data_IF_355018497605
#
_entry.id   IF_355018497605
#
_cell.length_a   1.000
_cell.length_b   1.000
_cell.length_c   1.000
_cell.angle_alpha   90.00
_cell.angle_beta   90.00
_cell.angle_gamma   90.00
#
_symmetry.space_group_name_H-M   'P 1'
#
loop_
_entity.id
_entity.type
_entity.pdbx_description
1 polymer ?
#
# COMPACT_ATOMS: atom_id res chain seq x y z
N UNK A 1 -10.08 -0.58 -14.89
CA UNK A 1 -8.64 -0.24 -13.58
C UNK A 1 -7.95 0.14 -14.43
N UNK A 2 -6.98 1.11 -13.74
CA UNK A 2 -6.22 2.08 -14.36
C UNK A 2 -6.05 3.41 -13.74
N UNK A 3 -5.26 3.29 -12.39
CA UNK A 3 -4.42 4.69 -11.69
C UNK A 3 -3.11 4.67 -12.16
N UNK A 4 -2.64 6.20 -12.20
CA UNK A 4 -1.92 6.66 -13.07
C UNK A 4 -1.21 8.00 -12.43
N UNK A 5 0.30 7.67 -12.66
CA UNK A 5 0.78 9.10 -12.45
C UNK A 5 0.86 9.83 -13.64
N UNK A 6 0.67 11.00 -14.21
CA UNK A 6 0.55 11.74 -15.26
C UNK A 6 0.71 12.91 -15.37
N UNK A 7 0.97 13.31 -16.61
CA UNK A 7 1.87 15.09 -16.71
C UNK A 7 0.81 15.40 -17.46
N UNK A 8 0.48 17.13 -17.00
CA UNK A 8 -0.64 17.66 -18.23
C UNK A 8 0.42 18.09 -19.25
N UNK A 9 0.03 17.75 -20.25
CA UNK A 9 0.73 18.33 -21.66
C UNK A 9 -0.13 19.67 -21.99
N UNK A 10 -1.56 19.60 -21.25
CA UNK A 10 -2.49 21.04 -22.39
C UNK A 10 -3.29 20.40 -20.94
N UNK A 11 -4.09 22.22 -20.93
CA UNK A 11 -4.87 22.53 -20.17
C UNK A 11 -5.65 23.81 -20.45
N UNK A 12 -7.07 24.18 -20.78
CA UNK A 12 -8.16 24.87 -20.36
C UNK A 12 -8.76 25.07 -19.00
N UNK A 13 -7.87 25.00 -18.06
CA UNK A 13 -8.21 25.18 -16.77
C UNK A 13 -7.23 25.99 -15.61
N UNK A 14 -7.24 27.20 -15.23
CA UNK A 14 -6.46 28.07 -15.16
C UNK A 14 -5.72 27.05 -13.55
N UNK A 15 -5.78 26.58 -12.89
CA UNK A 15 -5.83 25.35 -11.48
C UNK A 15 -4.83 24.43 -12.16
N UNK A 16 -4.93 23.94 -13.21
CA UNK A 16 -3.86 22.69 -13.55
C UNK A 16 -3.39 22.99 -14.81
N UNK A 17 -1.89 23.62 -14.49
CA UNK A 17 -0.67 23.90 -15.76
C UNK A 17 0.12 22.85 -16.21
N UNK A 18 0.41 23.46 -17.70
CA UNK A 18 1.32 22.54 -18.57
C UNK A 18 2.31 21.70 -17.54
N UNK A 19 2.80 21.04 -17.48
CA UNK A 19 3.94 19.95 -16.66
C UNK A 19 3.50 19.70 -15.79
N UNK A 20 2.85 19.91 -14.77
CA UNK A 20 1.95 19.42 -13.42
C UNK A 20 2.20 17.69 -13.55
N UNK A 21 1.98 17.69 -12.63
CA UNK A 21 1.89 15.79 -11.99
C UNK A 21 0.34 15.77 -11.07
N UNK A 22 -0.39 14.71 -11.87
CA UNK A 22 -1.13 14.41 -11.34
C UNK A 22 -1.54 13.06 -11.05
N UNK A 23 -2.53 12.60 -9.88
CA UNK A 23 -2.89 11.38 -9.83
C UNK A 23 -4.20 11.20 -10.82
N UNK A 24 -4.70 10.22 -11.65
CA UNK A 24 -5.50 10.01 -12.14
C UNK A 24 -5.95 8.25 -12.24
N UNK A 25 -7.75 8.33 -12.24
CA UNK A 25 -8.28 7.20 -12.61
C UNK A 25 -8.58 6.88 -14.03
N UNK A 26 -7.87 6.88 -15.04
CA UNK A 26 -8.52 7.12 -16.38
C UNK A 26 -7.98 5.51 -17.44
N UNK A 27 -7.86 4.39 -16.70
CA UNK A 27 -7.41 3.04 -17.22
C UNK A 27 -6.11 3.03 -18.08
N UNK A 28 -5.98 1.97 -18.54
CA UNK A 28 -4.72 1.96 -19.21
C UNK A 28 -4.51 2.62 -20.81
N UNK A 29 -4.07 3.86 -21.28
CA UNK A 29 -3.33 4.65 -22.16
C UNK A 29 -2.91 5.84 -21.80
N UNK A 30 -2.59 6.14 -22.77
CA UNK A 30 -1.55 6.95 -23.13
C UNK A 30 -1.23 8.24 -23.38
N UNK A 31 -2.75 8.60 -23.35
CA UNK A 31 -3.72 9.87 -23.50
C UNK A 31 -4.54 10.02 -22.51
N UNK A 32 -5.51 10.68 -22.14
CA UNK A 32 -6.75 11.16 -21.43
C UNK A 32 -7.26 12.53 -21.07
N UNK A 33 -8.62 13.00 -22.12
CA UNK A 33 -9.12 14.25 -21.66
C UNK A 33 -9.64 13.84 -20.61
N UNK A 34 -9.75 14.94 -19.14
CA UNK A 34 -10.10 14.33 -17.92
C UNK A 34 -10.91 16.33 -17.62
N UNK A 35 -11.96 16.06 -17.09
CA UNK A 35 -12.73 16.73 -16.11
C UNK A 35 -12.42 16.54 -14.84
N UNK A 36 -11.74 17.73 -14.04
CA UNK A 36 -11.04 17.73 -12.99
C UNK A 36 -12.20 17.29 -11.66
N UNK A 37 -13.89 17.85 -12.05
CA UNK A 37 -14.26 17.42 -10.99
C UNK A 37 -15.47 16.22 -11.36
N UNK A 38 -14.89 15.60 -12.24
CA UNK A 38 -15.66 13.73 -12.24
C UNK A 38 -15.42 13.29 -11.26
N UNK A 39 -16.22 12.51 -10.41
CA UNK A 39 -15.52 11.87 -9.56
C UNK A 39 -16.11 10.72 -10.16
N UNK A 40 -15.39 9.64 -9.21
CA UNK A 40 -15.92 7.94 -9.24
C UNK A 40 -17.24 8.14 -8.55
N UNK A 41 -18.25 6.54 -8.93
CA UNK A 41 -19.69 6.42 -8.03
C UNK A 41 -19.62 6.01 -6.64
N UNK A 42 -18.23 6.41 -5.94
CA UNK A 42 -18.19 6.74 -4.39
C UNK A 42 -18.16 8.03 -4.23
N UNK A 43 -18.01 8.87 -4.70
CA UNK A 43 -17.89 10.33 -4.72
C UNK A 43 -16.10 11.14 -4.88
N UNK A 44 -15.63 9.42 -4.71
CA UNK A 44 -14.27 9.94 -5.03
C UNK A 44 -13.20 10.84 -6.08
N UNK A 45 -12.48 11.62 -5.67
CA UNK A 45 -11.81 12.43 -7.18
C UNK A 45 -10.99 11.27 -7.75
N UNK A 46 -11.46 11.57 -9.42
CA UNK A 46 -10.88 10.41 -10.34
C UNK A 46 -9.24 11.03 -10.62
N UNK A 47 -8.85 12.53 -9.61
CA UNK A 47 -8.07 13.07 -10.76
C UNK A 47 -7.69 14.54 -9.08
N UNK A 48 -6.37 14.44 -9.58
CA UNK A 48 -5.51 15.51 -8.07
C UNK A 48 -4.43 15.56 -8.11
N UNK A 49 -3.93 16.66 -8.55
CA UNK A 49 -2.64 17.52 -8.11
C UNK A 49 -2.26 16.85 -7.16
N UNK A 50 -0.99 16.02 -8.19
CA UNK A 50 -0.06 15.47 -6.72
C UNK A 50 1.03 16.48 -5.66
N UNK A 51 0.77 15.71 -5.10
CA UNK A 51 1.70 16.50 -4.16
C UNK A 51 2.51 16.56 -4.43
N UNK A 52 3.65 17.72 -3.67
CA UNK A 52 5.05 17.72 -3.79
C UNK A 52 5.84 16.88 -3.14
N UNK A 53 6.42 15.59 -3.84
CA UNK A 53 7.54 14.58 -3.13
C UNK A 53 8.91 15.24 -2.58
N UNK A 54 9.15 16.36 -2.96
CA UNK A 54 9.96 16.99 -2.82
C UNK A 54 11.24 15.80 -4.08
N UNK A 55 12.62 15.64 -3.64
CA UNK A 55 13.73 14.90 -4.38
C UNK A 55 12.95 13.10 -4.66
N UNK A 56 11.88 12.42 -4.08
CA UNK A 56 11.23 11.38 -4.69
C UNK A 56 10.59 11.16 -5.17
N UNK A 57 10.68 10.28 -6.35
CA UNK A 57 10.34 9.50 -7.39
C UNK A 57 8.31 9.67 -7.35
N UNK A 58 7.79 10.85 -8.00
CA UNK A 58 6.55 10.13 -8.22
C UNK A 58 5.88 9.39 -8.40
N UNK A 59 6.42 8.41 -8.75
CA UNK A 59 5.81 6.80 -8.88
C UNK A 59 5.29 6.26 -6.97
N UNK A 60 5.80 7.01 -5.94
CA UNK A 60 5.28 6.41 -4.99
C UNK A 60 4.08 6.62 -4.56
N UNK A 61 3.63 7.77 -5.21
CA UNK A 61 2.07 8.51 -5.35
C UNK A 61 1.01 7.56 -5.95
N UNK A 62 1.40 5.95 -6.13
CA UNK A 62 1.02 4.87 -6.64
C UNK A 62 1.11 3.54 -5.24
N UNK A 63 2.25 4.14 -4.76
CA UNK A 63 2.68 3.11 -3.40
C UNK A 63 2.46 3.82 -2.12
N UNK A 64 3.54 3.29 -1.65
CA UNK A 64 3.43 4.31 -0.07
C UNK A 64 3.17 5.91 0.06
N UNK A 65 3.09 6.44 -1.19
CA UNK A 65 2.46 7.86 -1.23
C UNK A 65 0.69 8.17 -0.99
N UNK A 66 0.99 6.74 -1.67
CA UNK A 66 -0.80 6.91 -2.79
C UNK A 66 -1.89 6.12 -1.75
N UNK A 67 -2.76 4.97 -2.25
CA UNK A 67 -3.52 4.44 -2.02
C UNK A 67 -3.18 3.15 -1.07
N UNK A 68 -2.42 2.26 -1.68
CA UNK A 68 -1.86 1.33 -0.84
C UNK A 68 -1.23 1.59 0.49
N UNK A 69 -0.26 2.60 0.82
CA UNK A 69 0.29 3.56 2.06
C UNK A 69 -0.87 4.22 2.82
N UNK A 70 -1.74 4.68 2.56
CA UNK A 70 -3.05 5.09 3.05
C UNK A 70 -3.76 3.98 3.52
N UNK A 71 -4.07 3.37 2.61
CA UNK A 71 -4.74 1.66 3.32
C UNK A 71 -4.07 1.10 4.31
N UNK A 72 -2.77 1.09 4.40
CA UNK A 72 -1.89 0.53 5.34
C UNK A 72 -1.97 1.34 7.00
N UNK A 73 -1.79 2.70 6.78
CA UNK A 73 -2.13 3.34 7.79
C UNK A 73 -2.88 4.02 8.20
N UNK A 74 -4.26 4.67 7.71
CA UNK A 74 -5.16 4.74 8.18
C UNK A 74 -6.12 3.14 8.58
N UNK A 75 -5.85 2.42 7.91
CA UNK A 75 -6.50 0.99 8.35
C UNK A 75 -5.86 0.14 9.53
N UNK A 76 -4.67 0.05 9.38
CA UNK A 76 -4.22 -0.22 10.59
C UNK A 76 -4.18 0.23 11.93
N UNK A 77 -3.32 1.96 11.84
CA UNK A 77 -3.74 2.53 13.14
C UNK A 77 -5.35 3.04 13.30
N UNK A 78 -6.41 3.51 11.83
CA UNK A 78 -7.39 3.68 13.23
C UNK A 78 -8.42 2.44 13.34
N UNK A 79 -8.57 1.99 12.76
CA UNK A 79 -9.51 0.08 12.63
C UNK A 79 -9.40 -0.80 13.69
N UNK A 80 -7.60 -1.07 13.85
CA UNK A 80 -7.42 -2.22 14.15
C UNK A 80 -6.81 -1.56 15.33
N UNK A 81 -6.08 -0.35 15.87
CA UNK A 81 -5.95 0.23 16.71
C UNK A 81 -4.81 -0.52 17.94
N UNK A 82 -3.47 -0.90 17.00
CA UNK A 82 -2.60 -1.56 17.33
C UNK A 82 -1.60 -1.19 18.98
N UNK A 83 -1.48 -2.33 19.91
CA UNK A 83 -0.86 -2.19 21.10
C UNK A 83 0.66 -2.66 21.22
N UNK A 84 1.47 -1.90 21.46
CA UNK A 84 2.80 -2.51 21.86
C UNK A 84 3.04 -4.33 22.49
N UNK A 85 3.37 -4.84 22.07
CA UNK A 85 3.59 -5.87 22.34
C UNK A 85 1.76 -7.13 22.27
N UNK A 86 1.24 -6.60 20.94
CA UNK A 86 -0.01 -7.29 20.26
C UNK A 86 0.62 -8.19 19.10
N UNK A 87 -0.03 -9.02 18.65
CA UNK A 87 0.44 -9.76 17.87
C UNK A 87 -0.20 -9.64 16.53
N UNK A 88 0.54 -9.24 15.42
CA UNK A 88 0.43 -8.53 14.15
C UNK A 88 0.35 -9.73 13.01
N UNK A 89 -1.12 -10.39 12.38
CA UNK A 89 -0.82 -11.31 11.90
C UNK A 89 -1.34 -10.66 10.24
N UNK A 90 -0.44 -11.01 9.13
CA UNK A 90 -0.59 -10.64 8.11
C UNK A 90 -0.49 -10.79 6.28
N UNK A 91 -1.97 -11.51 6.25
CA UNK A 91 -2.17 -12.30 4.99
C UNK A 91 -1.43 -11.51 3.73
N UNK A 92 -1.10 -11.62 2.76
CA UNK A 92 -0.74 -11.19 1.23
C UNK A 92 0.37 -10.28 1.86
N UNK A 93 1.55 -10.28 2.80
CA UNK A 93 2.03 -9.85 3.74
C UNK A 93 3.30 -9.15 2.74
N UNK A 94 3.56 -9.65 1.64
CA UNK A 94 4.87 -9.26 0.53
C UNK A 94 3.92 -8.63 -0.49
N UNK A 95 2.46 -8.03 -0.31
CA UNK A 95 2.11 -7.30 -1.40
C UNK A 95 2.09 -5.91 -0.95
N UNK A 96 1.55 -5.27 -1.56
CA UNK A 96 1.50 -3.81 -1.79
C UNK A 96 1.18 -2.96 -0.53
N UNK A 97 0.03 -3.34 0.12
CA UNK A 97 -0.24 -2.61 1.41
C UNK A 97 0.54 -3.58 2.55
N UNK A 98 0.32 -4.91 2.56
CA UNK A 98 0.94 -6.03 3.96
C UNK A 98 2.42 -5.14 4.02
N UNK A 99 3.72 -5.15 3.14
CA UNK A 99 4.78 -4.93 3.49
C UNK A 99 4.39 -3.33 4.31
N UNK A 100 4.01 -2.19 4.32
CA UNK A 100 3.68 -1.53 4.54
C UNK A 100 2.95 -1.51 6.16
N UNK A 101 1.67 -2.14 6.52
CA UNK A 101 1.28 -2.41 7.13
C UNK A 101 2.47 -2.93 8.75
N UNK A 102 3.05 -4.53 7.95
CA UNK A 102 4.37 -4.99 8.80
C UNK A 102 5.09 -3.98 9.37
N UNK A 103 5.39 -2.77 8.70
CA UNK A 103 6.98 -2.28 9.01
C UNK A 103 6.19 -1.08 10.51
N UNK A 104 4.74 -0.28 10.09
CA UNK A 104 3.97 0.19 11.03
C UNK A 104 4.26 -0.61 12.20
N UNK A 105 3.40 -1.80 12.08
CA UNK A 105 3.45 -2.61 13.22
C UNK A 105 4.76 -3.19 14.46
N UNK A 106 5.65 -3.00 13.29
CA UNK A 106 7.21 -3.42 14.04
C UNK A 106 7.43 -1.79 14.61
N UNK A 107 7.45 -0.87 14.25
CA UNK A 107 7.64 0.31 14.67
C UNK A 107 6.85 0.89 15.79
N UNK A 108 6.24 0.55 16.05
CA UNK A 108 4.52 0.33 17.16
C UNK A 108 5.15 -0.64 18.12
N UNK A 109 6.40 -1.98 18.22
CA UNK A 109 6.34 -2.81 18.72
C UNK A 109 5.45 -4.02 19.10
N UNK A 110 4.87 -4.20 18.33
CA UNK A 110 4.12 -4.96 17.57
C UNK A 110 5.02 -6.70 17.33
N UNK A 111 4.39 -7.69 17.58
CA UNK A 111 5.13 -9.09 16.88
C UNK A 111 4.44 -9.52 15.75
N UNK A 112 5.19 -9.45 14.59
CA UNK A 112 4.57 -9.13 12.95
C UNK A 112 4.92 -10.79 12.67
N UNK A 113 4.04 -11.39 12.08
CA UNK A 113 3.53 -12.60 11.78
C UNK A 113 3.13 -12.39 10.26
N UNK A 114 3.95 -12.39 8.58
CA UNK A 114 3.28 -12.78 7.61
C UNK A 114 3.60 -13.71 6.87
N UNK A 115 2.30 -14.01 5.95
CA UNK A 115 2.08 -15.18 4.93
C UNK A 115 2.25 -14.22 3.42
N UNK A 116 3.20 -15.27 2.59
CA UNK A 116 3.14 -15.40 1.29
C UNK A 116 3.08 -16.48 0.76
N UNK A 117 3.37 -16.15 -1.02
CA UNK A 117 3.05 -17.35 -1.69
C UNK A 117 4.28 -17.89 -2.05
N UNK A 118 5.48 -17.37 -2.13
CA UNK A 118 6.14 -18.30 -2.57
C UNK A 118 7.89 -17.78 -1.18
N UNK A 119 9.05 -18.52 -1.15
CA UNK A 119 9.83 -18.86 -0.31
C UNK A 119 10.49 -17.74 -0.34
N UNK A 120 10.74 -17.09 -1.67
CA UNK A 120 11.71 -15.44 -1.65
C UNK A 120 10.77 -14.74 -1.47
N UNK A 121 9.58 -14.32 -1.13
CA UNK A 121 8.83 -13.52 -0.58
C UNK A 121 8.68 -13.80 1.10
N UNK A 122 9.02 -14.30 1.42
CA UNK A 122 8.91 -15.01 2.92
C UNK A 122 10.51 -14.66 3.60
N UNK A 123 11.30 -15.22 3.16
CA UNK A 123 13.14 -14.64 3.22
C UNK A 123 12.74 -13.24 2.99
N UNK A 124 12.42 -12.62 1.72
CA UNK A 124 12.38 -10.94 1.55
C UNK A 124 11.99 -10.50 2.78
N UNK A 125 10.38 -11.07 3.14
CA UNK A 125 10.10 -10.16 4.35
C UNK A 125 10.96 -10.57 6.12
N UNK A 126 11.54 -11.90 6.17
CA UNK A 126 12.23 -12.03 7.29
C UNK A 126 13.90 -11.24 7.34
N UNK A 127 14.02 -10.98 6.22
CA UNK A 127 15.68 -10.47 6.02
C UNK A 127 15.95 -9.37 5.93
N UNK A 128 14.72 -8.49 4.55
CA UNK A 128 14.75 -6.85 4.29
C UNK A 128 13.42 -6.43 5.34
N UNK A 129 12.34 -6.71 5.43
CA UNK A 129 11.58 -6.37 6.28
C UNK A 129 11.63 -6.23 7.83
N UNK A 130 12.07 -7.35 8.00
CA UNK A 130 12.51 -7.68 9.46
C UNK A 130 11.70 -8.71 10.46
N UNK A 131 10.65 -8.88 9.74
CA UNK A 131 9.08 -9.22 10.07
C UNK A 131 9.77 -10.96 11.06
N UNK A 132 8.95 -10.56 12.46
CA UNK A 132 9.63 -11.73 13.50
C UNK A 132 9.06 -13.12 13.14
N UNK A 133 8.16 -13.64 11.86
CA UNK A 133 8.19 -14.56 11.26
C UNK A 133 7.39 -14.50 10.04
N UNK A 134 7.91 -15.62 8.94
CA UNK A 134 7.03 -14.94 7.82
C UNK A 134 6.95 -16.83 7.08
N UNK A 135 5.81 -16.85 6.50
CA UNK A 135 5.45 -18.11 6.17
C UNK A 135 5.09 -18.63 4.44
N UNK A 136 5.46 -19.21 4.32
CA UNK A 136 4.71 -19.62 2.63
C UNK A 136 3.76 -20.17 2.62
N UNK A 137 2.59 -20.00 2.47
CA UNK A 137 1.24 -20.43 2.78
C UNK A 137 0.83 -21.67 1.61
N UNK A 138 1.65 -21.92 0.74
CA UNK A 138 1.48 -22.60 -0.30
C UNK A 138 2.22 -24.42 -0.03
N UNK A 139 2.96 -24.31 0.84
CA UNK A 139 3.99 -25.15 1.32
C UNK A 139 4.03 -25.58 2.83
N UNK A 140 3.06 -24.72 3.71
CA UNK A 140 2.73 -25.07 4.69
C UNK A 140 1.28 -25.19 5.07
N UNK A 141 0.57 -25.90 6.12
CA UNK A 141 -0.63 -25.97 6.30
C UNK A 141 -0.91 -24.49 7.37
N UNK A 142 -1.57 -23.53 7.14
CA UNK A 142 -1.31 -22.30 7.69
C UNK A 142 -2.39 -22.31 9.29
N UNK A 143 -3.05 -23.42 9.16
CA UNK A 143 -4.20 -23.77 10.51
C UNK A 143 -3.37 -24.85 11.19
N UNK A 144 -2.57 -25.73 11.15
CA UNK A 144 -1.76 -26.34 11.70
C UNK A 144 -0.72 -25.02 12.53
N UNK A 145 -0.27 -24.15 11.89
CA UNK A 145 0.89 -23.58 12.35
C UNK A 145 0.43 -22.41 13.07
N UNK A 146 -1.19 -21.68 12.80
CA UNK A 146 -1.31 -20.86 13.80
C UNK A 146 -1.50 -21.53 15.31
N UNK A 147 -2.04 -22.52 15.41
CA UNK A 147 -2.02 -23.69 16.45
C UNK A 147 -0.47 -23.51 17.28
N UNK A 148 0.10 -23.48 16.48
CA UNK A 148 1.80 -23.51 17.30
C UNK A 148 1.83 -22.12 17.72
N UNK A 149 1.64 -21.05 17.08
CA UNK A 149 2.50 -19.59 17.09
C UNK A 149 1.57 -19.10 18.36
N UNK A 150 -0.06 -19.72 18.43
CA UNK A 150 -0.51 -18.86 19.40
C UNK A 150 -0.14 -20.04 20.60
N UNK A 151 0.52 -20.71 21.12
CA UNK A 151 1.67 -21.53 22.04
C UNK A 151 2.87 -20.69 22.55
N UNK A 152 2.98 -20.00 21.73
CA UNK A 152 4.72 -18.82 21.32
C UNK A 152 4.87 -17.64 21.78
N UNK A 153 3.59 -17.08 22.11
CA UNK A 153 3.42 -15.27 22.68
C UNK A 153 2.34 -15.47 23.89
#
# INVERSE_FOLDING_TARGET
>A
MGTQIAKIIKSNNQDYKFGQLVFCSTGWRTFSIINPTTLEKDGMPTFYLLPDFGNLSPSLGLGVLGMPGNTALFGFLNICDPKPGETVVISAAAGAVGIHVGQIARNLGCYVIGFAGSDHKVKWLKEVLKFDAAFNYKTKDVTQHFSKLLHMV
#
